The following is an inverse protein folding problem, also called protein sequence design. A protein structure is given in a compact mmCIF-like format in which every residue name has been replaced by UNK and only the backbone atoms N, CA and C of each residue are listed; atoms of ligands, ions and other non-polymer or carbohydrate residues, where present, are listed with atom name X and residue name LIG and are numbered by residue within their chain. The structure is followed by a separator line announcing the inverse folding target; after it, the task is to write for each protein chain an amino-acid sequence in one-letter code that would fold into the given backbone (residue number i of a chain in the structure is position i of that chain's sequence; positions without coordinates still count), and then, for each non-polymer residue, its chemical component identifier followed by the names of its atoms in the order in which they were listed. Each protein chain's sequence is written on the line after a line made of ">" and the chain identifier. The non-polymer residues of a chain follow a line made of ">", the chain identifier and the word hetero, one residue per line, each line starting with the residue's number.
data_IF_250351633521
#
_entry.id   IF_250351633521
#
_cell.length_a   1.000
_cell.length_b   1.000
_cell.length_c   1.000
_cell.angle_alpha   90.00
_cell.angle_beta   90.00
_cell.angle_gamma   90.00
#
_symmetry.space_group_name_H-M   'P 1'
#
loop_
_entity.id
_entity.type
_entity.pdbx_description
1 polymer ?
#
# COMPACT_ATOMS: atom_id res chain seq x y z
N UNK A 1 6.05 -27.72 -20.93
CA UNK A 1 7.29 -28.16 -21.71
C UNK A 1 7.17 -29.73 -22.52
N UNK A 2 7.35 -29.42 -24.08
CA UNK A 2 7.80 -30.83 -24.79
C UNK A 2 8.79 -31.59 -24.50
N UNK A 3 8.83 -32.98 -24.56
CA UNK A 3 10.04 -33.30 -24.78
C UNK A 3 11.45 -32.89 -25.46
N UNK A 4 10.90 -32.52 -26.33
CA UNK A 4 12.10 -31.60 -27.70
C UNK A 4 12.95 -30.64 -26.46
N UNK A 5 11.87 -29.52 -25.93
CA UNK A 5 12.59 -28.53 -25.28
C UNK A 5 13.37 -28.87 -24.34
N UNK A 6 12.75 -29.78 -23.45
CA UNK A 6 13.44 -30.68 -22.52
C UNK A 6 14.56 -31.14 -22.57
N UNK A 7 14.78 -32.09 -23.84
CA UNK A 7 15.99 -32.54 -24.16
C UNK A 7 16.84 -31.31 -24.53
N UNK A 8 17.02 -30.29 -25.15
CA UNK A 8 17.58 -29.37 -25.91
C UNK A 8 18.17 -28.19 -24.44
N UNK A 9 17.22 -27.82 -23.35
CA UNK A 9 18.10 -27.61 -22.05
C UNK A 9 18.86 -28.33 -21.26
N UNK A 10 18.54 -29.32 -21.70
CA UNK A 10 19.23 -30.79 -20.29
C UNK A 10 20.75 -30.49 -21.32
N UNK A 11 20.86 -30.96 -22.57
CA UNK A 11 21.70 -30.94 -23.55
C UNK A 11 23.12 -29.72 -23.56
N UNK A 12 22.20 -28.66 -23.68
CA UNK A 12 22.97 -27.22 -23.61
C UNK A 12 23.39 -27.02 -22.27
N UNK A 13 22.95 -27.40 -20.87
CA UNK A 13 23.57 -27.23 -20.25
C UNK A 13 24.48 -27.87 -19.51
N UNK A 14 24.25 -29.36 -19.72
CA UNK A 14 25.28 -29.87 -19.92
C UNK A 14 26.96 -29.59 -20.66
N UNK A 15 26.42 -29.85 -22.34
CA UNK A 15 27.70 -29.17 -22.69
C UNK A 15 28.30 -28.06 -22.29
N UNK A 16 27.31 -27.00 -21.60
CA UNK A 16 27.94 -25.47 -21.29
C UNK A 16 28.97 -25.95 -19.98
N UNK A 17 28.39 -26.95 -18.87
CA UNK A 17 29.25 -27.20 -18.09
C UNK A 17 29.97 -28.00 -18.23
N UNK A 18 30.37 -28.99 -19.27
CA UNK A 18 31.58 -29.36 -19.83
C UNK A 18 32.69 -28.89 -20.70
N UNK A 19 32.26 -27.93 -21.04
CA UNK A 19 32.96 -26.86 -21.64
C UNK A 19 33.67 -25.92 -20.87
N UNK A 20 33.03 -25.17 -19.87
CA UNK A 20 33.73 -24.52 -19.09
C UNK A 20 34.43 -25.25 -18.09
N UNK A 21 34.07 -26.40 -17.56
CA UNK A 21 35.62 -27.30 -16.66
C UNK A 21 36.52 -27.59 -17.63
N UNK A 22 35.82 -27.84 -18.82
CA UNK A 22 37.33 -28.54 -19.73
C UNK A 22 38.35 -26.87 -19.92
N UNK A 23 37.45 -25.47 -20.41
CA UNK A 23 38.25 -24.49 -20.32
C UNK A 23 38.92 -24.50 -19.15
N UNK A 24 38.59 -24.20 -18.30
CA UNK A 24 39.52 -23.94 -16.50
C UNK A 24 40.36 -25.25 -16.78
N UNK A 25 40.46 -26.64 -16.71
CA UNK A 25 41.52 -27.18 -16.34
C UNK A 25 42.54 -27.14 -17.63
N UNK A 26 42.43 -26.66 -18.93
CA UNK A 26 42.84 -26.08 -20.02
C UNK A 26 43.99 -25.18 -19.82
N UNK A 27 43.09 -24.34 -19.27
CA UNK A 27 43.87 -22.97 -19.22
C UNK A 27 44.78 -23.22 -17.98
N UNK A 28 44.71 -24.20 -16.98
CA UNK A 28 45.51 -24.13 -15.89
C UNK A 28 46.66 -25.28 -16.43
N UNK A 29 46.43 -25.87 -17.41
CA UNK A 29 47.46 -26.66 -17.99
C UNK A 29 48.98 -26.35 -18.30
N UNK A 30 48.76 -24.80 -19.14
CA UNK A 30 49.72 -23.92 -19.89
C UNK A 30 50.44 -22.86 -18.81
N UNK A 31 50.00 -22.70 -17.18
CA UNK A 31 50.50 -21.77 -16.55
C UNK A 31 51.95 -22.54 -15.73
N UNK A 32 52.69 -21.26 -15.60
CA UNK A 32 53.82 -21.19 -14.76
C UNK A 32 53.21 -21.88 -13.50
N UNK A 33 54.34 -22.24 -12.70
CA UNK A 33 54.01 -23.27 -11.56
C UNK A 33 53.78 -22.04 -9.86
N UNK A 34 54.77 -20.95 -10.28
CA UNK A 34 55.34 -20.05 -9.33
C UNK A 34 54.96 -19.03 -9.98
N UNK A 35 54.37 -17.54 -9.02
CA UNK A 35 54.19 -16.04 -9.76
C UNK A 35 55.61 -15.70 -10.07
N UNK A 36 55.57 -14.96 -11.36
CA UNK A 36 56.69 -14.48 -12.43
C UNK A 36 56.55 -12.90 -12.49
N UNK A 37 57.56 -12.40 -12.87
CA UNK A 37 56.94 -11.28 -13.51
C UNK A 37 57.15 -10.73 -14.30
N UNK A 38 57.19 -11.89 -15.24
CA UNK A 38 57.60 -11.72 -17.07
C UNK A 38 56.30 -11.65 -17.51
N UNK A 39 56.48 -10.86 -18.32
CA UNK A 39 55.13 -10.40 -19.28
C UNK A 39 55.18 -10.95 -20.19
N UNK A 40 54.04 -10.81 -21.49
CA UNK A 40 53.37 -11.83 -22.06
C UNK A 40 54.44 -11.47 -23.70
N UNK A 41 55.24 -10.05 -23.31
CA UNK A 41 56.28 -9.45 -24.70
C UNK A 41 55.53 -8.86 -25.57
N UNK A 42 53.93 -8.11 -25.49
CA UNK A 42 53.45 -7.53 -26.23
C UNK A 42 52.82 -6.00 -25.29
N UNK A 43 53.26 -4.62 -25.83
CA UNK A 43 52.74 -3.70 -25.44
C UNK A 43 51.61 -2.66 -25.76
N UNK A 44 50.41 -2.42 -25.17
CA UNK A 44 49.20 -1.93 -25.74
C UNK A 44 49.26 -1.02 -25.10
N UNK A 45 49.55 0.01 -25.49
CA UNK A 45 49.31 1.83 -25.32
C UNK A 45 49.92 2.12 -23.74
N UNK A 46 50.97 1.35 -23.41
CA UNK A 46 51.76 1.26 -22.36
C UNK A 46 51.64 0.56 -21.05
N UNK A 47 50.86 -0.53 -21.45
CA UNK A 47 50.45 -1.52 -20.23
C UNK A 47 50.88 -2.84 -21.10
N UNK A 48 51.28 -3.21 -20.22
CA UNK A 48 52.21 -5.25 -20.77
C UNK A 48 51.38 -6.07 -19.36
N UNK A 49 51.15 -7.39 -20.31
CA UNK A 49 50.37 -8.49 -19.08
C UNK A 49 51.21 -9.12 -18.36
N UNK A 50 51.05 -9.72 -17.04
CA UNK A 50 52.04 -10.60 -16.68
C UNK A 50 51.39 -12.08 -17.24
N UNK A 51 52.29 -13.10 -17.17
CA UNK A 51 52.14 -14.28 -17.47
C UNK A 51 51.92 -14.95 -16.10
N UNK A 52 50.81 -15.11 -15.12
CA UNK A 52 51.12 -15.56 -13.97
C UNK A 52 49.90 -16.89 -13.81
N UNK A 53 50.05 -17.79 -13.13
CA UNK A 53 49.10 -18.89 -12.68
C UNK A 53 48.00 -18.37 -11.93
N UNK A 54 47.05 -18.75 -12.24
CA UNK A 54 45.72 -18.52 -11.41
C UNK A 54 45.51 -18.76 -9.83
N UNK A 55 45.35 -17.77 -9.19
CA UNK A 55 45.04 -18.09 -7.80
C UNK A 55 44.66 -19.46 -7.77
N UNK A 56 45.42 -20.37 -6.57
CA UNK A 56 45.09 -21.37 -6.17
C UNK A 56 43.48 -21.52 -5.63
N UNK A 57 43.49 -20.44 -4.12
CA UNK A 57 42.12 -20.36 -3.95
C UNK A 57 41.41 -19.90 -5.15
N UNK A 58 41.38 -19.36 -5.86
CA UNK A 58 40.09 -18.82 -7.03
C UNK A 58 39.99 -19.72 -8.27
N UNK A 59 40.96 -20.93 -8.32
CA UNK A 59 40.66 -21.72 -8.84
C UNK A 59 39.83 -23.13 -7.72
N UNK A 60 39.88 -23.22 -6.99
CA UNK A 60 39.49 -24.00 -6.27
C UNK A 60 37.65 -23.69 -5.78
N UNK A 61 37.94 -22.46 -5.35
CA UNK A 61 36.21 -21.48 -5.37
C UNK A 61 35.96 -21.37 -6.71
N UNK A 62 36.09 -21.50 -8.10
CA UNK A 62 35.57 -21.88 -9.39
C UNK A 62 35.43 -23.61 -9.51
N UNK A 63 36.14 -24.22 -9.09
CA UNK A 63 35.88 -25.92 -9.29
C UNK A 63 34.42 -25.90 -8.08
N UNK A 64 34.28 -25.57 -6.89
CA UNK A 64 33.30 -25.74 -5.67
C UNK A 64 32.10 -25.02 -6.34
N UNK A 65 31.80 -24.08 -6.91
CA UNK A 65 30.60 -23.47 -7.73
C UNK A 65 30.37 -24.32 -8.78
N UNK A 66 31.02 -25.15 -9.73
CA UNK A 66 30.99 -26.08 -10.96
C UNK A 66 30.54 -27.23 -9.88
N UNK A 67 30.97 -27.96 -9.13
CA UNK A 67 30.34 -28.84 -8.25
C UNK A 67 29.09 -28.72 -7.81
N UNK A 68 28.91 -27.34 -6.73
CA UNK A 68 27.53 -27.23 -6.32
C UNK A 68 26.73 -26.83 -7.38
N UNK A 69 26.75 -26.36 -8.45
CA UNK A 69 25.88 -26.18 -9.72
C UNK A 69 25.09 -27.43 -10.26
N UNK A 70 26.00 -28.94 -10.04
CA UNK A 70 25.58 -29.72 -10.36
C UNK A 70 25.06 -30.77 -9.33
N UNK A 71 25.27 -30.53 -7.82
CA UNK A 71 24.78 -30.78 -7.15
C UNK A 71 23.23 -30.13 -7.07
N UNK A 72 23.28 -29.22 -7.37
CA UNK A 72 22.04 -28.21 -7.42
C UNK A 72 20.77 -28.85 -8.49
N UNK A 73 21.55 -28.67 -9.77
CA UNK A 73 20.75 -29.42 -10.72
C UNK A 73 20.21 -30.73 -10.31
N UNK A 74 20.49 -31.45 -9.74
CA UNK A 74 20.39 -32.61 -9.52
C UNK A 74 18.87 -32.57 -8.44
N UNK A 75 19.19 -31.77 -7.10
CA UNK A 75 18.45 -31.69 -6.19
C UNK A 75 17.08 -31.11 -6.62
N UNK A 76 17.22 -30.04 -7.45
CA UNK A 76 16.05 -29.33 -7.86
C UNK A 76 15.96 -28.99 -8.97
N UNK A 77 14.56 -28.95 -9.52
CA UNK A 77 13.93 -28.77 -11.18
C UNK A 77 15.20 -27.71 -11.65
N UNK A 78 15.59 -27.80 -13.07
CA UNK A 78 16.40 -26.86 -13.95
C UNK A 78 16.67 -27.70 -15.23
N UNK A 79 16.84 -29.12 -14.96
CA UNK A 79 17.20 -29.45 -16.39
C UNK A 79 16.60 -29.90 -16.76
N UNK A 80 15.51 -29.23 -17.93
CA UNK A 80 14.51 -29.38 -18.27
C UNK A 80 12.77 -29.73 -17.97
N UNK A 81 12.63 -31.26 -17.79
CA UNK A 81 11.73 -31.77 -17.48
C UNK A 81 12.10 -32.38 -16.00
N UNK A 82 12.87 -32.66 -15.65
CA UNK A 82 13.54 -33.34 -14.38
C UNK A 82 13.35 -32.47 -13.52
N UNK A 83 12.92 -32.88 -12.03
CA UNK A 83 11.83 -32.45 -11.26
C UNK A 83 12.82 -32.27 -10.01
N UNK A 84 13.64 -32.61 -10.23
CA UNK A 84 15.11 -32.17 -9.27
C UNK A 84 14.31 -34.10 -8.13
N UNK A 85 15.61 -34.47 -7.22
CA UNK A 85 15.23 -35.44 -6.76
C UNK A 85 14.35 -35.22 -5.01
N UNK A 86 14.38 -34.05 -5.08
CA UNK A 86 13.84 -33.02 -3.79
C UNK A 86 12.45 -33.19 -4.32
N UNK A 87 11.65 -33.28 -5.16
CA UNK A 87 10.64 -32.67 -6.11
C UNK A 87 10.21 -31.36 -5.69
N UNK A 88 10.98 -30.51 -5.37
CA UNK A 88 10.89 -28.92 -5.06
C UNK A 88 10.09 -28.65 -6.16
N UNK A 89 8.95 -27.33 -5.88
CA UNK A 89 8.33 -26.65 -6.98
C UNK A 89 8.55 -25.13 -5.73
N UNK A 90 8.67 -24.37 -6.45
CA UNK A 90 7.85 -22.61 -5.73
C UNK A 90 6.69 -22.48 -5.31
N UNK A 91 5.81 -23.15 -6.19
CA UNK A 91 4.29 -22.91 -5.71
C UNK A 91 4.11 -23.79 -4.44
N UNK A 92 4.39 -25.20 -4.23
CA UNK A 92 4.60 -26.27 -3.58
C UNK A 92 5.06 -25.31 -1.94
N UNK A 93 6.02 -24.93 -2.33
CA UNK A 93 6.80 -24.06 -1.24
C UNK A 93 5.85 -22.81 -0.63
N UNK A 94 5.02 -22.27 -1.06
CA UNK A 94 4.80 -20.86 -1.12
C UNK A 94 3.06 -21.28 -0.38
N UNK A 95 2.58 -22.36 -1.16
CA UNK A 95 1.43 -23.24 -0.40
C UNK A 95 2.02 -24.22 0.99
N UNK A 96 2.90 -24.52 1.00
CA UNK A 96 3.00 -25.03 2.26
C UNK A 96 3.68 -23.99 3.65
N UNK A 97 3.95 -22.78 2.94
CA UNK A 97 4.20 -21.65 4.28
C UNK A 97 2.75 -20.89 4.23
N UNK A 98 2.09 -20.71 3.38
CA UNK A 98 0.76 -20.00 3.52
C UNK A 98 0.10 -21.10 4.72
N UNK A 99 0.32 -22.67 4.05
CA UNK A 99 -0.18 -23.23 5.21
C UNK A 99 -0.19 -23.64 6.83
N UNK A 100 0.73 -23.31 6.65
CA UNK A 100 2.12 -23.35 8.05
C UNK A 100 1.30 -22.37 9.04
N UNK A 101 1.41 -21.00 7.79
CA UNK A 101 0.70 -19.63 8.57
C UNK A 101 -0.58 -19.60 8.90
N UNK A 102 -1.66 -20.48 8.09
CA UNK A 102 -3.07 -19.78 8.62
C UNK A 102 -3.18 -21.22 9.44
N UNK A 103 -2.13 -22.14 9.85
CA UNK A 103 -2.51 -23.18 11.15
C UNK A 103 -1.95 -22.45 11.74
N UNK A 104 -1.28 -21.49 12.18
CA UNK A 104 -0.60 -20.33 13.43
C UNK A 104 -1.69 -19.52 13.20
N UNK A 105 -1.89 -18.42 12.91
CA UNK A 105 -2.39 -17.53 12.69
C UNK A 105 -4.23 -17.27 13.03
N UNK A 106 -4.78 -18.39 12.11
CA UNK A 106 -6.17 -18.40 12.12
C UNK A 106 -6.77 -18.75 13.32
N UNK A 107 -6.12 -19.54 14.45
CA UNK A 107 -6.60 -19.38 15.67
C UNK A 107 -6.99 -18.27 16.00
N UNK A 108 -5.78 -17.05 15.94
CA UNK A 108 -5.57 -15.87 17.01
C UNK A 108 -7.11 -14.86 15.96
N UNK A 109 -7.36 -15.06 14.73
CA UNK A 109 -8.34 -14.47 13.94
C UNK A 109 -9.05 -14.72 14.54
N UNK A 110 -9.75 -15.99 14.21
CA UNK A 110 -11.12 -17.07 14.75
C UNK A 110 -11.40 -16.51 16.05
N UNK A 111 -10.45 -15.74 17.39
CA UNK A 111 -11.05 -15.17 18.56
C UNK A 111 -11.68 -14.37 18.07
N UNK A 112 -11.26 -13.56 17.08
CA UNK A 112 -12.07 -11.83 17.37
C UNK A 112 -12.91 -12.13 15.89
N UNK A 113 -12.95 -12.89 14.84
CA UNK A 113 -14.04 -12.73 13.73
C UNK A 113 -15.34 -12.78 14.27
N UNK A 114 -15.98 -13.66 15.11
CA UNK A 114 -17.13 -13.70 15.84
C UNK A 114 -17.45 -12.79 16.93
N UNK A 115 -16.66 -12.23 17.29
CA UNK A 115 -16.74 -10.70 17.76
C UNK A 115 -17.73 -9.51 17.66
N UNK A 116 -18.75 -8.77 18.43
CA UNK A 116 -18.90 -7.84 17.87
C UNK A 116 -17.78 -6.87 17.23
N UNK A 117 -17.87 -5.86 17.00
CA UNK A 117 -16.38 -4.53 16.27
C UNK A 117 -16.51 -4.03 17.44
N UNK A 118 -17.68 -3.62 17.87
CA UNK A 118 -17.20 -3.03 19.42
C UNK A 118 -16.39 -3.24 20.63
N UNK A 119 -16.48 -4.95 20.84
CA UNK A 119 -16.13 -5.64 21.56
C UNK A 119 -14.45 -5.99 21.08
N UNK A 120 -14.25 -6.24 20.14
CA UNK A 120 -12.73 -5.89 19.50
C UNK A 120 -12.27 -4.58 19.34
N UNK A 121 -12.88 -3.52 19.04
CA UNK A 121 -12.47 -2.29 19.51
C UNK A 121 -11.63 -1.92 20.68
N UNK A 122 -12.21 -2.40 22.19
CA UNK A 122 -11.24 -2.63 22.84
C UNK A 122 -10.79 -3.48 23.82
N UNK A 123 -10.39 -4.68 23.03
CA UNK A 123 -9.46 -5.76 23.36
C UNK A 123 -7.80 -4.95 22.76
N UNK A 124 -6.79 -4.87 23.82
CA UNK A 124 -6.09 -4.00 23.61
C UNK A 124 -4.98 -4.71 22.23
N UNK A 125 -4.99 -6.21 22.35
CA UNK A 125 -4.05 -7.00 21.74
C UNK A 125 -5.19 -7.01 20.30
N UNK A 126 -6.39 -7.16 20.25
CA UNK A 126 -6.99 -7.07 18.64
C UNK A 126 -6.88 -5.23 18.18
N UNK A 127 -6.57 -4.47 18.84
CA UNK A 127 -6.55 -2.97 18.41
C UNK A 127 -5.27 -3.33 17.62
N UNK A 128 -3.90 -3.55 18.73
CA UNK A 128 -2.72 -3.46 18.18
C UNK A 128 -2.44 -4.63 16.86
N UNK A 129 -3.47 -5.55 16.44
CA UNK A 129 -3.26 -6.51 15.39
C UNK A 129 -3.71 -5.64 14.16
N UNK A 130 -5.39 -4.79 14.60
CA UNK A 130 -5.80 -3.59 13.27
C UNK A 130 -4.67 -2.92 13.36
N UNK A 131 -3.77 -1.87 13.92
CA UNK A 131 -2.84 -0.99 13.88
C UNK A 131 -2.12 -1.31 12.41
N UNK A 132 -1.29 -2.68 13.00
CA UNK A 132 -0.24 -3.62 11.71
C UNK A 132 -1.26 -3.14 10.54
N UNK A 133 -1.98 -3.95 10.35
CA UNK A 133 -3.08 -4.35 9.09
C UNK A 133 -3.38 -2.66 8.53
N UNK A 134 -3.77 -1.44 9.66
CA UNK A 134 -3.70 -0.48 9.14
C UNK A 134 -2.27 0.36 8.92
N UNK A 135 -1.74 0.00 9.12
CA UNK A 135 -0.10 0.48 9.10
C UNK A 135 0.85 -0.07 7.55
N UNK A 136 0.28 -1.28 7.14
CA UNK A 136 0.60 -1.52 6.13
C UNK A 136 -0.31 -1.29 4.76
N UNK A 137 -2.01 -0.84 5.12
CA UNK A 137 -2.90 -1.22 3.84
C UNK A 137 -3.69 0.19 3.90
N UNK A 138 -3.34 1.11 5.04
CA UNK A 138 -4.44 2.51 5.38
C UNK A 138 -3.41 4.07 4.99
N UNK A 139 -2.17 3.49 6.12
CA UNK A 139 -1.94 4.60 6.37
C UNK A 139 -1.02 5.56 5.22
N UNK A 140 -1.04 5.13 3.88
CA UNK A 140 -0.32 6.29 2.58
C UNK A 140 -1.12 6.79 2.66
N UNK A 141 -2.42 6.65 2.91
CA UNK A 141 -3.34 7.82 1.94
C UNK A 141 -4.13 8.49 3.60
N UNK A 142 -3.89 7.86 4.57
CA UNK A 142 -4.68 8.44 6.02
C UNK A 142 -3.85 8.93 6.74
N UNK A 143 -2.73 8.25 6.42
CA UNK A 143 -1.65 8.79 7.32
C UNK A 143 -1.11 7.86 8.92
N UNK A 144 0.11 7.97 8.97
CA UNK A 144 0.49 7.34 10.04
C UNK A 144 -0.27 6.98 11.35
N UNK A 145 -0.76 7.97 12.02
CA UNK A 145 -1.64 8.40 12.95
C UNK A 145 -3.04 8.16 12.78
N UNK A 146 -3.53 8.35 11.41
CA UNK A 146 -4.48 7.92 10.88
C UNK A 146 -5.82 9.10 10.44
N UNK A 147 -5.15 10.42 11.06
CA UNK A 147 -5.54 12.01 10.79
C UNK A 147 -5.44 12.38 9.93
N UNK A 148 -5.02 11.68 8.48
CA UNK A 148 -5.89 12.18 6.94
C UNK A 148 -4.74 12.80 6.79
N UNK A 149 -4.81 13.66 5.55
CA UNK A 149 -3.86 14.85 4.46
C UNK A 149 -5.33 15.56 3.59
N UNK A 150 -4.73 16.19 2.96
CA UNK A 150 -5.22 16.88 1.99
C UNK A 150 -6.05 16.27 0.80
N UNK A 151 -7.54 15.90 0.69
CA UNK A 151 -8.13 15.06 -0.08
C UNK A 151 -8.14 13.85 1.18
N UNK A 152 -7.70 13.08 2.05
CA UNK A 152 -8.04 12.32 2.79
C UNK A 152 -8.34 11.97 4.03
N UNK A 153 -9.80 11.54 4.57
CA UNK A 153 -10.11 11.97 5.82
C UNK A 153 -9.48 11.29 6.90
N UNK A 154 -9.49 12.44 7.82
CA UNK A 154 -8.72 12.01 9.02
C UNK A 154 -10.13 10.75 10.18
N UNK A 155 -9.53 9.52 10.55
CA UNK A 155 -10.30 8.24 10.87
C UNK A 155 -9.97 8.22 12.34
N UNK A 156 -9.41 9.24 13.03
CA UNK A 156 -9.85 9.16 14.65
C UNK A 156 -10.72 10.76 15.16
N UNK A 157 -11.32 11.46 14.28
CA UNK A 157 -12.58 12.26 14.85
C UNK A 157 -13.66 11.81 14.85
N UNK A 158 -14.67 12.36 14.57
CA UNK A 158 -15.99 12.18 15.20
C UNK A 158 -16.97 12.13 13.41
N UNK A 159 -16.34 13.06 12.61
CA UNK A 159 -16.77 13.25 11.28
C UNK A 159 -16.68 12.42 10.54
N UNK A 160 -17.85 12.13 9.78
CA UNK A 160 -18.01 10.67 8.99
C UNK A 160 -18.78 10.90 7.77
N UNK A 161 -18.10 11.13 6.78
CA UNK A 161 -18.69 11.22 5.43
C UNK A 161 -19.79 10.24 5.08
N UNK A 162 -19.23 9.35 5.64
CA UNK A 162 -20.35 8.24 4.76
C UNK A 162 -21.00 7.67 6.19
N UNK A 163 -20.75 8.10 7.30
CA UNK A 163 -21.67 7.48 8.74
C UNK A 163 -20.46 6.62 9.40
N UNK A 164 -20.36 6.78 10.43
CA UNK A 164 -19.41 6.40 11.60
C UNK A 164 -19.92 4.97 11.96
N UNK A 165 -21.09 4.19 11.93
CA UNK A 165 -21.18 3.01 12.83
C UNK A 165 -20.38 2.07 12.23
N UNK A 166 -20.40 0.42 13.20
CA UNK A 166 -19.79 -0.35 12.39
C UNK A 166 -19.64 -0.61 11.11
N UNK A 167 -21.63 -0.67 10.83
CA UNK A 167 -21.89 -1.19 9.15
C UNK A 167 -21.03 -0.68 8.33
N UNK A 168 -21.52 0.82 8.38
CA UNK A 168 -21.19 1.77 7.77
C UNK A 168 -19.58 1.98 7.61
N UNK A 169 -18.58 1.93 8.06
CA UNK A 169 -17.15 1.40 8.24
C UNK A 169 -16.88 0.39 7.81
N UNK A 170 -17.61 -0.68 7.84
CA UNK A 170 -17.27 -2.28 7.46
C UNK A 170 -17.74 -1.93 5.44
N UNK A 171 -18.87 -1.69 4.82
CA UNK A 171 -19.26 -1.30 4.02
C UNK A 171 -18.43 -0.68 3.48
N UNK A 172 -17.82 0.67 3.81
CA UNK A 172 -16.60 1.37 2.92
C UNK A 172 -15.28 0.60 2.87
N UNK A 173 -15.04 -0.06 3.86
CA UNK A 173 -14.06 -0.78 3.75
C UNK A 173 -14.04 -2.27 2.67
N UNK A 174 -15.11 -2.32 2.84
CA UNK A 174 -15.49 -3.93 1.72
C UNK A 174 -15.45 -3.40 0.75
N UNK A 175 -16.24 -2.24 0.43
CA UNK A 175 -17.55 -2.28 -0.86
C UNK A 175 -15.97 -1.10 -2.03
N UNK A 176 -15.56 -0.50 -1.26
CA UNK A 176 -14.67 1.51 -1.46
C UNK A 176 -15.95 2.48 -1.24
N UNK A 177 -15.51 3.41 -1.63
CA UNK A 177 -16.36 4.66 -1.36
C UNK A 177 -15.77 5.39 -2.96
N UNK A 178 -16.80 6.47 -3.79
CA UNK A 178 -16.52 6.62 -4.50
C UNK A 178 -17.45 8.20 -4.40
N UNK A 179 -16.78 9.21 -4.03
CA UNK A 179 -18.05 10.75 -4.28
C UNK A 179 -17.62 11.05 -5.37
N UNK A 180 -19.08 11.99 -5.52
CA UNK A 180 -19.35 12.51 -6.40
C UNK A 180 -20.05 14.07 -6.45
N UNK A 181 -18.87 15.10 -6.69
CA UNK A 181 -19.16 16.13 -6.62
C UNK A 181 -18.96 16.89 -7.92
N UNK A 182 -20.21 17.59 -8.57
CA UNK A 182 -20.14 17.46 -9.94
C UNK A 182 -19.94 19.09 -9.86
N UNK A 183 -19.46 19.38 -11.26
CA UNK A 183 -18.39 20.36 -11.50
C UNK A 183 -19.93 21.79 -11.69
N UNK A 184 -19.38 23.12 -11.38
CA UNK A 184 -20.77 24.07 -11.49
C UNK A 184 -20.73 25.03 -12.62
N UNK A 185 -19.13 25.39 -12.61
CA UNK A 185 -18.61 26.49 -12.91
C UNK A 185 -19.62 27.08 -14.26
N UNK A 186 -20.02 25.78 -14.85
CA UNK A 186 -20.79 26.12 -16.35
C UNK A 186 -22.21 25.92 -16.19
N UNK A 187 -22.83 26.10 -14.83
CA UNK A 187 -24.14 26.41 -14.62
C UNK A 187 -24.32 27.65 -13.73
N UNK A 188 -23.52 27.82 -12.86
CA UNK A 188 -23.81 29.02 -12.20
C UNK A 188 -22.65 30.14 -12.77
N UNK A 189 -21.68 30.00 -13.01
CA UNK A 189 -20.78 31.02 -13.62
C UNK A 189 -20.04 31.25 -12.29
N UNK A 190 -19.02 31.95 -12.74
CA UNK A 190 -17.74 32.23 -12.43
C UNK A 190 -18.47 33.54 -10.77
N UNK A 191 -19.31 34.22 -11.13
CA UNK A 191 -19.66 34.93 -10.10
C UNK A 191 -20.92 34.32 -9.03
N UNK A 192 -21.35 33.22 -9.25
CA UNK A 192 -22.16 32.21 -8.42
C UNK A 192 -20.96 31.16 -7.84
N UNK A 193 -20.06 30.77 -8.31
CA UNK A 193 -19.34 29.99 -7.88
C UNK A 193 -18.55 31.03 -6.42
N UNK A 194 -18.65 32.03 -6.76
CA UNK A 194 -18.06 32.91 -5.65
C UNK A 194 -19.08 33.21 -4.58
N UNK A 195 -19.71 33.41 -4.95
CA UNK A 195 -20.85 33.97 -4.10
C UNK A 195 -21.54 32.64 -3.31
N UNK A 196 -21.49 31.40 -3.87
CA UNK A 196 -22.06 30.03 -3.45
C UNK A 196 -20.84 29.72 -2.26
N UNK A 197 -19.42 30.16 -2.71
CA UNK A 197 -18.52 29.41 -1.80
C UNK A 197 -18.21 30.54 -0.40
N UNK A 198 -18.73 31.84 -0.72
CA UNK A 198 -19.27 32.68 0.23
C UNK A 198 -19.96 32.12 1.25
N UNK A 199 -20.97 31.69 0.71
CA UNK A 199 -22.24 31.30 1.36
C UNK A 199 -21.57 30.14 2.17
N UNK A 200 -21.52 29.20 2.01
CA UNK A 200 -20.81 27.76 2.47
C UNK A 200 -19.97 28.24 3.52
N UNK A 201 -19.01 29.03 3.02
CA UNK A 201 -17.96 29.24 4.63
C UNK A 201 -18.64 29.88 5.40
N UNK A 202 -19.86 31.20 4.95
CA UNK A 202 -20.55 31.38 6.27
C UNK A 202 -21.57 30.33 7.09
N UNK A 203 -21.51 29.30 6.24
CA UNK A 203 -22.43 28.32 7.49
C UNK A 203 -21.45 27.90 8.05
N UNK A 204 -20.28 27.93 8.41
CA UNK A 204 -19.04 27.50 9.28
C UNK A 204 -18.88 28.44 9.99
N UNK A 205 -19.73 29.60 9.92
CA UNK A 205 -18.84 30.78 10.65
C UNK A 205 -17.46 31.32 10.38
N UNK A 206 -17.12 31.33 8.88
CA UNK A 206 -16.19 31.70 8.44
C UNK A 206 -16.35 33.16 7.98
N UNK A 207 -15.12 33.78 8.09
CA UNK A 207 -15.44 35.19 7.49
C UNK A 207 -15.17 35.14 6.02
N UNK A 208 -16.03 36.17 5.24
CA UNK A 208 -16.69 35.97 3.95
C UNK A 208 -16.23 37.59 3.44
N UNK A 209 -15.32 38.12 2.72
CA UNK A 209 -15.09 39.52 2.06
C UNK A 209 -15.68 39.11 0.40
N UNK A 210 -16.38 40.34 0.28
CA UNK A 210 -16.19 40.81 -1.55
C UNK A 210 -17.02 39.40 -1.83
N UNK A 211 -18.33 39.06 -1.41
CA UNK A 211 -19.52 38.17 -1.92
C UNK A 211 -20.59 38.59 -1.58
N UNK A 212 -21.66 37.95 -2.29
CA UNK A 212 -23.15 38.27 -2.61
C UNK A 212 -23.79 37.18 -1.77
N UNK A 213 -24.05 37.04 -0.25
CA UNK A 213 -24.60 35.90 0.61
C UNK A 213 -25.58 35.54 0.26
N UNK A 214 -26.72 36.59 -0.31
CA UNK A 214 -28.07 36.29 -1.14
C UNK A 214 -27.90 35.53 -2.30
N UNK A 215 -27.26 35.94 -2.92
CA UNK A 215 -27.36 35.39 -4.35
C UNK A 215 -26.89 33.85 -3.90
N UNK A 216 -25.72 33.77 -3.06
CA UNK A 216 -24.96 32.56 -2.91
C UNK A 216 -26.05 31.57 -2.19
N UNK A 217 -26.96 32.30 -1.58
CA UNK A 217 -27.95 31.20 -0.55
C UNK A 217 -28.51 30.66 -1.57
N UNK A 218 -29.32 31.29 -2.36
CA UNK A 218 -30.23 31.24 -3.76
C UNK A 218 -30.09 30.32 -4.22
N UNK A 219 -28.19 30.19 -4.97
CA UNK A 219 -27.60 29.15 -5.89
C UNK A 219 -27.61 27.52 -4.46
N UNK A 220 -27.45 27.96 -3.44
CA UNK A 220 -27.47 26.63 -2.41
C UNK A 220 -28.91 26.04 -2.34
N UNK A 221 -29.82 26.66 -1.83
CA UNK A 221 -30.76 26.11 -1.87
C UNK A 221 -31.27 26.06 -3.27
N UNK A 222 -30.89 26.10 -4.73
CA UNK A 222 -31.39 25.68 -5.70
C UNK A 222 -30.93 24.48 -6.39
N UNK A 223 -29.38 23.87 -5.57
CA UNK A 223 -28.60 22.96 -6.37
C UNK A 223 -27.54 22.16 -5.48
N UNK A 224 -27.20 22.89 -4.05
CA UNK A 224 -26.94 22.29 -3.46
C UNK A 224 -27.46 21.41 -2.48
N UNK A 225 -28.77 21.94 -1.79
CA UNK A 225 -29.62 21.13 -0.86
C UNK A 225 -29.60 20.13 -1.06
N UNK A 226 -29.99 19.64 -2.55
CA UNK A 226 -30.28 18.26 -3.01
C UNK A 226 -29.28 17.07 -2.41
N UNK A 227 -27.72 17.23 -2.06
CA UNK A 227 -27.20 16.53 -1.40
C UNK A 227 -26.53 16.72 -0.12
N UNK A 228 -26.21 18.08 0.20
CA UNK A 228 -25.67 18.48 1.62
C UNK A 228 -26.84 19.06 2.28
N UNK A 229 -28.02 18.67 1.93
CA UNK A 229 -29.70 19.14 3.11
C UNK A 229 -29.64 20.81 2.61
N UNK A 230 -30.88 21.30 3.38
CA UNK A 230 -31.33 22.60 3.32
C UNK A 230 -30.35 23.02 4.55
N UNK A 231 -29.54 22.48 5.48
CA UNK A 231 -28.63 23.31 6.50
C UNK A 231 -27.36 23.03 6.32
N UNK A 232 -27.13 22.11 5.10
CA UNK A 232 -25.41 21.87 5.23
C UNK A 232 -25.30 21.06 5.51
N UNK A 233 -26.07 20.38 6.53
CA UNK A 233 -25.32 18.96 7.12
C UNK A 233 -24.97 17.89 6.77
N UNK A 234 -24.89 17.57 5.37
CA UNK A 234 -24.54 17.06 4.74
C UNK A 234 -25.15 15.41 4.24
N UNK A 235 -24.92 14.68 3.73
CA UNK A 235 -25.77 13.42 3.52
C UNK A 235 -24.83 12.06 3.49
N UNK A 236 -24.78 11.33 4.57
CA UNK A 236 -24.04 10.09 4.55
C UNK A 236 -24.33 8.78 3.95
N UNK A 237 -25.61 8.99 3.25
CA UNK A 237 -25.91 8.13 1.98
C UNK A 237 -25.21 8.55 0.79
N UNK A 238 -24.72 9.65 0.23
CA UNK A 238 -24.00 10.67 -0.67
C UNK A 238 -22.65 10.32 -0.62
N UNK A 239 -22.32 10.68 0.65
CA UNK A 239 -20.81 10.67 1.20
C UNK A 239 -21.00 12.35 0.72
N UNK A 240 -21.79 13.27 1.06
CA UNK A 240 -22.19 14.58 0.71
C UNK A 240 -21.27 14.88 2.51
N UNK A 241 -20.36 15.61 2.52
CA UNK A 241 -19.92 16.34 3.68
C UNK A 241 -20.79 17.08 4.24
N UNK A 242 -20.68 17.03 5.70
CA UNK A 242 -21.04 18.58 6.29
C UNK A 242 -20.58 19.66 6.20
N UNK A 243 -21.26 21.04 6.14
CA UNK A 243 -20.49 22.01 5.71
C UNK A 243 -20.83 22.99 6.60
N UNK A 244 -21.10 22.68 7.39
CA UNK A 244 -21.06 23.64 9.13
C UNK A 244 -20.90 23.48 10.25
N UNK A 245 -19.81 22.53 9.89
CA UNK A 245 -18.53 22.78 10.69
C UNK A 245 -16.82 23.43 10.37
N UNK A 246 -15.77 22.41 10.99
CA UNK A 246 -14.67 23.22 10.76
C UNK A 246 -13.68 22.16 10.52
N UNK A 247 -14.40 21.00 9.74
CA UNK A 247 -13.38 19.63 9.30
C UNK A 247 -13.92 19.85 7.81
N UNK A 248 -12.67 20.00 7.08
CA UNK A 248 -12.33 20.46 5.51
C UNK A 248 -11.11 19.48 4.67
N UNK A 249 -12.03 18.10 4.42
CA UNK A 249 -10.84 17.77 3.63
C UNK A 249 -10.56 18.60 2.29
N UNK A 250 -11.08 19.25 1.91
CA UNK A 250 -10.25 20.17 0.81
C UNK A 250 -10.02 21.39 1.13
N UNK A 251 -9.54 21.69 2.13
CA UNK A 251 -9.69 22.90 2.80
C UNK A 251 -10.82 23.94 2.73
N UNK A 252 -10.91 25.15 3.62
CA UNK A 252 -11.81 25.85 4.04
C UNK A 252 -11.75 27.21 3.79
N UNK A 253 -10.22 27.90 2.60
CA UNK A 253 -9.87 29.20 2.24
C UNK A 253 -11.60 29.29 1.11
N UNK A 254 -11.79 30.58 0.63
CA UNK A 254 -12.67 31.42 -0.31
C UNK A 254 -12.34 30.51 -1.36
N UNK A 255 -11.07 30.51 -1.97
CA UNK A 255 -10.10 30.40 -3.44
C UNK A 255 -10.61 28.62 -3.16
N UNK A 256 -10.20 28.01 -2.42
CA UNK A 256 -10.23 26.46 -1.96
C UNK A 256 -12.02 25.67 -2.44
N UNK A 257 -12.67 26.24 -1.80
CA UNK A 257 -13.91 26.47 -1.74
C UNK A 257 -14.50 26.39 -3.24
N UNK A 258 -14.22 27.66 -3.77
CA UNK A 258 -14.82 27.88 -5.46
C UNK A 258 -14.19 26.96 -6.30
N UNK A 259 -12.93 26.84 -5.69
CA UNK A 259 -12.20 25.42 -6.76
C UNK A 259 -12.63 24.16 -7.02
N UNK A 260 -13.05 24.21 -5.40
CA UNK A 260 -14.01 22.62 -5.29
C UNK A 260 -15.45 22.78 -5.89
N UNK A 261 -16.08 23.73 -6.24
CA UNK A 261 -17.50 24.06 -6.66
C UNK A 261 -17.15 24.35 -7.99
N UNK A 262 -15.88 25.11 -8.54
CA UNK A 262 -15.77 25.41 -9.78
C UNK A 262 -15.50 23.69 -10.97
N UNK A 263 -14.70 22.74 -9.90
CA UNK A 263 -14.58 21.68 -10.69
C UNK A 263 -14.87 20.14 -10.11
N UNK A 264 -15.18 20.67 -9.18
CA UNK A 264 -15.97 19.33 -8.77
C UNK A 264 -14.94 18.21 -7.75
N UNK A 265 -15.49 17.38 -7.40
CA UNK A 265 -14.64 16.51 -6.43
C UNK A 265 -15.34 14.71 -6.68
N UNK A 266 -14.12 14.01 -6.98
CA UNK A 266 -14.26 12.39 -7.14
C UNK A 266 -13.41 11.70 -6.10
N UNK A 267 -13.32 12.12 -4.89
CA UNK A 267 -12.94 11.41 -4.10
C UNK A 267 -12.79 10.27 -4.20
N UNK A 268 -11.74 8.71 -4.12
CA UNK A 268 -12.42 7.38 -4.35
C UNK A 268 -11.61 6.88 -3.02
N UNK A 269 -12.15 5.87 -1.88
CA UNK A 269 -11.99 5.09 -1.25
C UNK A 269 -11.86 3.33 -1.77
N UNK A 270 -10.88 3.04 -2.18
CA UNK A 270 -10.59 1.68 -3.17
C UNK A 270 -11.17 0.50 -2.00
N UNK A 271 -11.87 -0.17 -2.70
CA UNK A 271 -12.36 -1.84 -1.82
C UNK A 271 -11.17 -2.43 -1.40
N UNK A 272 -11.42 -2.95 -0.01
CA UNK A 272 -10.15 -3.63 0.34
C UNK A 272 -10.77 -5.22 0.50
N UNK A 273 -11.61 -5.66 -0.18
CA UNK A 273 -12.35 -6.85 -0.07
C UNK A 273 -11.24 -7.87 -0.31
N UNK A 274 -9.95 -7.67 -0.84
CA UNK A 274 -8.64 -8.57 -1.16
C UNK A 274 -8.34 -8.96 0.01
N UNK A 275 -7.97 -8.33 0.74
CA UNK A 275 -7.95 -8.82 2.34
C UNK A 275 -8.70 -9.55 3.25
N UNK A 276 -9.90 -10.11 2.74
CA UNK A 276 -10.66 -11.02 3.33
C UNK A 276 -11.45 -10.37 4.38
N UNK A 277 -12.64 -11.06 4.95
CA UNK A 277 -13.39 -10.81 5.73
C UNK A 277 -12.79 -10.55 7.12
N UNK A 278 -11.97 -11.28 7.15
CA UNK A 278 -10.95 -11.33 8.58
C UNK A 278 -10.24 -9.96 8.99
N UNK A 279 -9.47 -9.95 8.28
CA UNK A 279 -8.71 -8.66 7.98
C UNK A 279 -9.73 -7.33 8.05
N UNK A 280 -10.53 -7.28 7.24
CA UNK A 280 -11.69 -6.25 7.36
C UNK A 280 -12.49 -6.04 8.56
N UNK A 281 -12.63 -6.86 9.07
CA UNK A 281 -13.29 -6.89 10.79
C UNK A 281 -12.31 -6.29 11.48
N UNK A 282 -10.74 -7.06 11.79
CA UNK A 282 -9.93 -6.28 13.05
C UNK A 282 -9.86 -4.87 12.03
N UNK A 283 -9.58 -4.27 11.05
CA UNK A 283 -9.49 -3.34 10.07
C UNK A 283 -10.48 -1.83 10.94
N UNK A 284 -12.07 -2.81 10.77
CA UNK A 284 -12.99 -2.00 11.40
C UNK A 284 -12.95 -1.51 12.58
N UNK A 285 -12.55 -2.70 13.41
CA UNK A 285 -12.26 -2.38 14.81
C UNK A 285 -11.39 -1.64 15.19
N UNK A 286 -10.07 -1.57 14.42
CA UNK A 286 -9.44 -0.77 14.96
C UNK A 286 -9.96 1.03 14.46
N UNK A 287 -10.55 1.19 13.08
CA UNK A 287 -10.79 2.16 13.16
C UNK A 287 -11.69 2.86 13.58
N UNK A 288 -13.17 1.80 14.36
CA UNK A 288 -13.79 2.29 14.97
C UNK A 288 -13.36 3.07 16.60
N UNK A 289 -11.83 1.56 17.07
CA UNK A 289 -11.71 2.48 17.82
C UNK A 289 -11.14 3.46 17.90
N UNK A 290 -10.30 4.04 16.77
CA UNK A 290 -9.94 5.16 16.82
C UNK A 290 -11.03 6.73 17.48
N UNK A 291 -12.04 6.55 16.82
CA UNK A 291 -12.90 7.59 16.82
C UNK A 291 -13.62 7.56 18.55
N UNK A 292 -13.60 6.48 19.34
CA UNK A 292 -13.58 6.78 20.43
C UNK A 292 -12.68 6.96 22.09
N UNK A 293 -11.63 6.83 21.69
CA UNK A 293 -10.59 7.40 22.46
C UNK A 293 -10.96 8.75 22.82
N UNK A 294 -10.91 9.47 22.15
CA UNK A 294 -11.25 10.95 22.04
C UNK A 294 -12.96 11.46 23.66
N UNK A 295 -13.77 10.63 23.55
CA UNK A 295 -14.79 10.81 24.06
C UNK A 295 -14.67 10.30 25.56
N UNK A 296 -13.67 9.78 25.89
CA UNK A 296 -13.35 9.31 27.20
C UNK A 296 -12.14 10.20 28.23
N UNK A 297 -11.74 10.94 27.41
CA UNK A 297 -10.54 12.20 27.85
C UNK A 297 -11.10 13.15 27.97
N UNK A 298 -12.36 13.52 28.42
CA UNK A 298 -13.16 14.67 28.34
C UNK A 298 -13.78 14.98 29.80
N UNK A 299 -13.39 13.63 30.75
CA UNK A 299 -14.09 13.91 32.16
C UNK A 299 -12.90 13.34 33.47
N UNK A 300 -11.55 13.25 33.15
CA UNK A 300 -10.46 13.15 34.13
C UNK A 300 -9.97 14.80 34.46
N UNK A 301 -11.11 15.73 35.13
CA UNK A 301 -10.37 16.72 35.76
C UNK A 301 -9.27 16.85 36.01
N UNK A 302 -8.26 17.68 35.24
CA UNK A 302 -7.45 18.42 35.50
C UNK A 302 -7.24 19.31 36.45
N UNK A 303 -6.46 19.45 37.84
CA UNK A 303 -6.74 20.41 38.72
C UNK A 303 -6.23 21.63 37.98
N UNK A 304 -7.18 22.71 38.38
CA UNK A 304 -6.83 23.97 38.18
C UNK A 304 -5.74 24.41 38.90
N UNK A 305 -4.40 24.58 38.66
CA UNK A 305 -3.47 24.35 39.71
C UNK A 305 -2.23 26.08 39.20
N UNK A 306 -2.30 27.09 40.01
CA UNK A 306 -2.04 28.39 40.22
C UNK A 306 -0.93 29.07 39.36
#
# INVERSE_FOLDING_TARGET
>A
MSNFWSGYIIALTTVFLILITWLLFATRKGQKADHTDQTTGHSFDGIEEYDNPLPRWWFMLFVATIVFSVVYLVLYPGMGKWKGVLGWTQVEQYQDEVERAEAQFAPIFARYVDMPVEEVARDEDAVRIGQRLFATNCSVCHGSDARGAFGFPNLSDNDWIWGGSVDQIKTTLREGRQAAMPAWLAVIGEAGVRNTAGYVRSLAGLETENVDLEAGKKVFQTNCVACHGPEGKGNPMLGAPNLTDDIWLYGSSLLQVQHTLRYGRNGNMPAQAHLGEDKIHMLASYVYSLSQEEGEVSDTGRPKGR
#
